data_IF_631404179747
#
_entry.id   IF_631404179747
#
_cell.length_a   1.000
_cell.length_b   1.000
_cell.length_c   1.000
_cell.angle_alpha   90.00
_cell.angle_beta   90.00
_cell.angle_gamma   90.00
#
_symmetry.space_group_name_H-M   'P 1'
#
loop_
_entity.id
_entity.type
_entity.pdbx_description
1 polymer ?
#
# COMPACT_ATOMS: atom_id res chain seq x y z
N UNK A 1 -39.43 45.37 12.05
CA UNK A 1 -39.35 45.20 10.35
C UNK A 1 -37.63 45.80 10.14
N UNK A 2 -36.88 44.85 10.77
CA UNK A 2 -35.37 44.47 10.72
C UNK A 2 -34.44 43.53 9.73
N UNK A 3 -34.40 43.92 8.48
CA UNK A 3 -34.03 43.78 7.48
C UNK A 3 -32.77 42.48 7.59
N UNK A 4 -32.80 41.30 6.44
CA UNK A 4 -32.28 40.42 6.23
C UNK A 4 -31.21 40.69 5.55
N UNK A 5 -29.71 41.01 6.02
CA UNK A 5 -28.60 41.62 5.29
C UNK A 5 -27.68 40.72 5.24
N UNK A 6 -27.86 39.64 6.10
CA UNK A 6 -26.63 38.45 6.21
C UNK A 6 -26.20 37.38 4.99
N UNK A 7 -27.50 37.06 3.98
CA UNK A 7 -27.24 36.28 3.42
C UNK A 7 -26.78 36.34 1.86
N UNK A 8 -26.17 37.75 1.14
CA UNK A 8 -25.67 37.93 0.34
C UNK A 8 -24.11 38.34 0.38
N UNK A 9 -23.27 38.24 1.39
CA UNK A 9 -21.93 38.51 2.19
C UNK A 9 -21.68 37.07 1.74
N UNK A 10 -22.25 35.68 1.28
CA UNK A 10 -21.17 34.22 1.36
C UNK A 10 -22.04 33.73 -0.33
N UNK A 11 -21.39 34.53 -1.04
CA UNK A 11 -21.05 34.27 -2.48
C UNK A 11 -20.29 34.96 -3.59
N UNK A 12 -19.32 35.83 -2.45
CA UNK A 12 -18.04 36.55 -2.97
C UNK A 12 -16.56 36.59 -3.12
N UNK A 13 -16.31 34.72 -2.60
CA UNK A 13 -15.22 34.68 -2.01
C UNK A 13 -14.56 33.12 -2.98
N UNK A 14 -15.61 33.03 -3.94
CA UNK A 14 -15.17 31.87 -4.24
C UNK A 14 -14.54 31.78 -6.09
N UNK A 15 -14.05 32.64 -6.22
CA UNK A 15 -13.31 32.86 -7.65
C UNK A 15 -12.36 33.47 -8.19
N UNK A 16 -11.11 33.22 -6.89
CA UNK A 16 -10.09 33.70 -7.37
C UNK A 16 -8.72 33.03 -7.14
N UNK A 17 -8.92 31.62 -6.99
CA UNK A 17 -7.60 30.56 -6.85
C UNK A 17 -8.20 29.76 -8.07
N UNK A 18 -9.14 29.68 -9.08
CA UNK A 18 -8.89 28.86 -10.37
C UNK A 18 -8.46 29.29 -11.49
N UNK A 19 -7.97 30.58 -11.51
CA UNK A 19 -6.94 31.18 -12.79
C UNK A 19 -6.09 31.15 -12.71
N UNK A 20 -4.51 30.40 -11.98
CA UNK A 20 -3.96 30.73 -11.71
C UNK A 20 -2.82 29.06 -11.72
N UNK A 21 -3.94 27.93 -12.19
CA UNK A 21 -3.47 26.69 -12.53
C UNK A 21 -3.39 26.68 -14.02
N UNK A 22 -4.19 27.36 -15.16
CA UNK A 22 -3.88 27.11 -16.31
C UNK A 22 -2.47 27.37 -16.73
N UNK A 23 -1.76 27.97 -16.67
CA UNK A 23 -0.87 28.79 -17.31
C UNK A 23 0.20 27.76 -17.42
N UNK A 24 0.66 26.45 -16.32
CA UNK A 24 1.40 25.58 -15.99
C UNK A 24 1.00 24.55 -16.69
N UNK A 25 0.17 24.17 -16.96
CA UNK A 25 -0.29 22.80 -17.36
C UNK A 25 0.14 22.53 -19.70
N UNK A 26 0.96 23.35 -20.29
CA UNK A 26 1.14 23.35 -21.48
C UNK A 26 2.68 22.59 -21.45
N UNK A 27 3.38 22.79 -20.75
CA UNK A 27 4.38 21.64 -20.74
C UNK A 27 4.79 20.34 -21.21
N UNK A 28 3.32 19.54 -20.85
CA UNK A 28 3.34 18.00 -20.44
C UNK A 28 3.11 17.31 -21.66
N UNK A 29 2.24 17.79 -22.35
CA UNK A 29 1.62 17.28 -23.98
C UNK A 29 2.58 17.04 -25.02
N UNK A 30 4.13 16.90 -24.40
CA UNK A 30 4.88 16.89 -25.53
C UNK A 30 5.24 14.95 -25.16
N UNK A 31 4.78 14.86 -23.88
CA UNK A 31 5.18 12.53 -24.29
C UNK A 31 4.26 12.47 -25.00
N UNK A 32 4.47 11.36 -25.82
CA UNK A 32 3.71 10.35 -26.30
C UNK A 32 3.45 10.70 -27.36
N UNK A 33 3.88 11.30 -28.52
CA UNK A 33 3.64 10.69 -29.76
C UNK A 33 4.49 9.26 -30.06
N UNK A 34 4.53 8.44 -29.67
CA UNK A 34 5.60 7.07 -30.15
C UNK A 34 4.49 6.85 -31.45
N UNK A 35 4.97 6.98 -31.92
CA UNK A 35 4.66 5.80 -33.60
C UNK A 35 4.63 4.48 -33.44
N UNK A 36 3.22 4.20 -32.97
CA UNK A 36 3.01 2.38 -32.26
C UNK A 36 3.80 1.40 -34.12
N UNK A 37 4.59 0.84 -33.43
CA UNK A 37 5.59 0.27 -34.18
C UNK A 37 4.81 -1.34 -34.45
N UNK A 38 4.61 -1.68 -35.83
CA UNK A 38 3.69 -3.24 -35.48
C UNK A 38 5.26 -4.27 -35.97
N UNK A 39 5.05 -4.69 -34.93
CA UNK A 39 5.87 -5.94 -34.58
C UNK A 39 5.64 -5.95 -33.49
N UNK A 40 5.43 -7.58 -33.07
CA UNK A 40 5.13 -8.09 -31.98
C UNK A 40 5.15 -7.17 -30.60
N UNK A 41 4.50 -6.53 -30.20
CA UNK A 41 4.30 -6.03 -28.54
C UNK A 41 5.43 -6.55 -27.96
N UNK A 42 5.18 -7.66 -27.58
CA UNK A 42 5.97 -8.59 -26.51
C UNK A 42 7.42 -7.94 -26.41
N UNK A 43 8.17 -8.26 -27.75
CA UNK A 43 9.65 -7.43 -27.16
C UNK A 43 9.70 -5.84 -27.00
N UNK A 44 9.05 -4.90 -27.32
CA UNK A 44 8.85 -3.71 -27.14
C UNK A 44 8.29 -3.84 -25.32
N UNK A 45 7.58 -4.24 -25.08
CA UNK A 45 6.57 -4.15 -23.95
C UNK A 45 7.83 -4.81 -22.61
N UNK A 46 8.40 -5.87 -23.00
CA UNK A 46 9.14 -6.83 -21.98
C UNK A 46 10.64 -5.59 -21.67
N UNK A 47 11.02 -5.15 -23.31
CA UNK A 47 12.40 -3.79 -22.79
C UNK A 47 11.86 -2.79 -21.54
N UNK A 48 10.58 -2.11 -22.22
CA UNK A 48 9.90 -1.55 -21.40
C UNK A 48 10.00 -2.03 -19.80
N UNK A 49 9.44 -2.99 -19.79
CA UNK A 49 9.22 -3.72 -18.00
C UNK A 49 10.64 -4.24 -17.32
N UNK A 50 11.76 -4.52 -18.24
CA UNK A 50 12.87 -4.52 -17.90
C UNK A 50 13.96 -3.02 -17.63
N UNK A 51 13.35 -2.06 -18.22
CA UNK A 51 13.81 -0.42 -17.87
C UNK A 51 13.19 0.02 -17.02
N UNK A 52 11.73 -0.36 -16.72
CA UNK A 52 10.93 -0.37 -15.36
C UNK A 52 11.57 -0.63 -14.28
N UNK A 53 11.98 -1.89 -14.26
CA UNK A 53 12.20 -2.51 -12.79
C UNK A 53 13.18 -2.15 -12.71
N UNK A 54 14.77 -2.21 -13.64
CA UNK A 54 16.19 -1.93 -13.33
C UNK A 54 16.07 -0.45 -12.38
N UNK A 55 15.10 0.77 -12.90
CA UNK A 55 14.88 1.80 -12.84
C UNK A 55 14.68 2.46 -11.40
N UNK A 56 13.80 1.05 -10.96
CA UNK A 56 12.97 1.08 -9.61
C UNK A 56 12.32 2.07 -9.17
N UNK A 57 11.77 2.72 -10.73
CA UNK A 57 10.70 4.12 -10.30
C UNK A 57 9.42 3.57 -9.62
N UNK A 58 9.06 2.40 -9.81
CA UNK A 58 7.85 1.62 -9.48
C UNK A 58 8.09 1.14 -8.27
N UNK A 59 9.53 1.59 -7.66
CA UNK A 59 9.12 0.53 -6.23
C UNK A 59 8.40 1.27 -5.48
N UNK A 60 7.55 0.53 -4.24
CA UNK A 60 6.78 1.57 -2.89
C UNK A 60 7.55 1.85 -2.33
N UNK A 61 7.50 2.90 -1.27
CA UNK A 61 8.02 2.88 -0.09
C UNK A 61 8.38 2.14 0.73
N UNK A 62 9.85 1.61 1.30
CA UNK A 62 9.86 0.82 2.05
C UNK A 62 8.91 0.67 3.23
N UNK A 63 8.69 -0.17 4.08
CA UNK A 63 7.64 -0.79 5.36
C UNK A 63 8.72 -1.11 6.17
N UNK A 64 9.04 -0.42 7.06
CA UNK A 64 10.41 -0.24 7.78
C UNK A 64 9.45 -1.48 9.13
N UNK A 65 9.59 -2.48 9.80
CA UNK A 65 9.42 -3.21 10.85
C UNK A 65 9.37 -2.12 12.28
N UNK A 66 8.41 -1.88 13.30
CA UNK A 66 8.60 -1.04 14.24
C UNK A 66 9.30 -2.31 15.22
N UNK A 67 10.44 -1.35 16.01
CA UNK A 67 11.60 -1.85 16.50
C UNK A 67 11.23 -3.20 17.84
N UNK A 68 10.03 -2.79 18.26
CA UNK A 68 9.18 -4.01 19.35
C UNK A 68 9.00 -4.93 18.53
N UNK A 69 8.43 -5.21 17.16
CA UNK A 69 7.63 -5.68 16.47
C UNK A 69 8.66 -6.51 16.07
N UNK A 70 9.75 -6.04 15.95
CA UNK A 70 10.88 -6.60 15.02
C UNK A 70 11.10 -7.43 16.00
N UNK A 71 11.51 -7.15 17.68
CA UNK A 71 12.40 -7.96 18.45
C UNK A 71 11.14 -9.00 18.86
N UNK A 72 9.82 -8.86 18.71
CA UNK A 72 9.68 -10.28 19.18
C UNK A 72 8.97 -10.93 17.96
N UNK A 73 10.23 -10.47 16.76
CA UNK A 73 10.02 -11.54 15.09
C UNK A 73 10.64 -12.16 15.06
N UNK A 74 11.77 -11.65 15.83
CA UNK A 74 13.65 -12.28 16.04
C UNK A 74 12.98 -13.20 17.40
N UNK A 75 12.66 -13.06 18.60
CA UNK A 75 12.43 -13.55 19.82
C UNK A 75 11.71 -14.90 19.35
N UNK A 76 10.01 -15.21 17.83
CA UNK A 76 9.88 -16.50 17.61
C UNK A 76 10.59 -17.29 16.87
N UNK A 77 10.91 -16.35 15.49
CA UNK A 77 12.38 -17.00 14.89
C UNK A 77 13.28 -18.05 15.60
N UNK A 78 14.03 -17.19 16.79
CA UNK A 78 14.70 -18.30 17.68
C UNK A 78 13.83 -19.39 18.71
N UNK A 79 12.74 -19.38 19.02
CA UNK A 79 11.87 -20.24 19.89
C UNK A 79 11.72 -21.14 18.51
N UNK A 80 11.35 -21.13 17.12
CA UNK A 80 10.58 -22.35 16.46
C UNK A 80 12.12 -23.08 16.52
N UNK A 81 13.14 -22.82 16.96
CA UNK A 81 14.46 -24.17 16.55
C UNK A 81 14.28 -24.41 18.05
N UNK A 82 13.52 -24.41 18.89
CA UNK A 82 12.84 -24.90 19.96
C UNK A 82 12.69 -26.40 20.04
N UNK A 83 11.48 -25.99 18.86
CA UNK A 83 10.25 -27.16 18.32
C UNK A 83 10.99 -27.89 17.61
N UNK A 84 10.49 -29.67 17.79
CA UNK A 84 10.91 -30.46 16.76
C UNK A 84 9.98 -30.11 15.02
N UNK A 85 10.83 -30.70 13.97
CA UNK A 85 10.35 -30.72 12.89
C UNK A 85 9.11 -31.56 12.88
N UNK A 86 7.53 -31.89 12.83
CA UNK A 86 6.87 -32.99 13.19
C UNK A 86 6.81 -33.97 12.27
N UNK A 87 6.70 -35.76 12.00
CA UNK A 87 6.92 -36.51 11.32
C UNK A 87 5.79 -36.15 9.87
N UNK A 88 4.68 -35.46 10.47
CA UNK A 88 3.43 -35.54 9.52
C UNK A 88 2.66 -33.93 10.10
N UNK A 89 2.82 -33.31 8.85
CA UNK A 89 1.59 -31.76 8.83
C UNK A 89 0.68 -32.77 8.98
N UNK A 90 -0.45 -32.96 10.12
CA UNK A 90 -1.43 -33.09 9.77
C UNK A 90 -2.66 -32.74 8.97
N UNK A 91 -3.38 -33.52 7.70
CA UNK A 91 -4.40 -32.64 7.03
C UNK A 91 -5.09 -31.22 7.89
N UNK A 92 -4.92 -30.36 7.43
CA UNK A 92 -5.97 -28.85 7.76
C UNK A 92 -6.86 -28.98 7.47
N UNK A 93 -7.47 -29.95 6.30
CA UNK A 93 -8.65 -29.93 6.10
C UNK A 93 -9.81 -31.46 6.71
N UNK A 94 -9.27 -32.06 7.81
CA UNK A 94 -9.84 -32.71 8.50
C UNK A 94 -9.61 -32.64 9.63
N UNK A 95 -9.69 -30.79 10.38
CA UNK A 95 -9.55 -30.79 11.23
C UNK A 95 -11.07 -30.55 11.81
N UNK A 96 -12.25 -31.09 11.53
CA UNK A 96 -13.50 -30.46 11.83
C UNK A 96 -13.74 -30.33 13.65
N UNK A 97 -13.48 -29.57 14.18
CA UNK A 97 -13.48 -29.27 15.53
C UNK A 97 -12.42 -29.09 16.55
N UNK A 98 -12.26 -27.45 17.13
CA UNK A 98 -10.89 -27.48 18.02
C UNK A 98 -9.90 -27.06 17.41
N UNK A 99 -9.26 -26.44 16.58
CA UNK A 99 -8.40 -25.37 16.31
C UNK A 99 -8.60 -23.57 17.51
N UNK A 100 -8.03 -23.87 18.09
CA UNK A 100 -7.91 -22.78 19.17
C UNK A 100 -7.21 -23.25 20.37
N UNK A 101 -5.76 -23.34 20.77
CA UNK A 101 -5.03 -23.74 21.94
C UNK A 101 -3.98 -22.51 22.07
N UNK A 102 -3.91 -21.11 21.95
CA UNK A 102 -3.31 -20.62 22.07
C UNK A 102 -3.40 -19.60 23.60
N UNK A 103 -3.17 -19.88 24.44
CA UNK A 103 -2.48 -18.91 25.46
C UNK A 103 -3.62 -19.01 26.98
N UNK A 104 -3.59 -19.79 27.45
CA UNK A 104 -3.97 -19.86 28.80
C UNK A 104 -3.36 -19.30 30.03
N UNK A 105 -3.10 -17.70 29.82
CA UNK A 105 -2.32 -17.41 31.02
C UNK A 105 -3.47 -17.11 32.32
N UNK A 106 -2.90 -17.89 33.65
CA UNK A 106 -3.37 -18.28 34.60
C UNK A 106 -3.52 -17.10 35.33
N UNK A 107 -4.59 -15.89 35.57
CA UNK A 107 -4.71 -15.10 36.15
C UNK A 107 -5.31 -15.74 37.61
N UNK A 108 -3.87 -15.71 38.24
CA UNK A 108 -4.57 -16.15 39.94
C UNK A 108 -5.04 -14.68 40.59
N UNK A 109 -5.98 -15.22 41.33
CA UNK A 109 -7.23 -14.10 42.37
C UNK A 109 -5.86 -14.19 43.47
N UNK A 110 -5.64 -12.98 44.42
CA UNK A 110 -5.82 -12.88 45.23
C UNK A 110 -6.67 -12.41 46.16
#
# INVERSE_FOLDING_TARGET
MTNNKGLIRRLAGLHRVITLVALMGAATAAHCEESMPSASEVGHSTNALLALQRDSRAAGPGLPMLGDTASLSYQRYLDSFKHKIPESMGSPVNSNGNGGSGGQQSMKSY
#
